data_IF_127619726650
#
_entry.id   IF_127619726650
#
_cell.length_a   1.000
_cell.length_b   1.000
_cell.length_c   1.000
_cell.angle_alpha   90.00
_cell.angle_beta   90.00
_cell.angle_gamma   90.00
#
_symmetry.space_group_name_H-M   'P 1'
#
loop_
_entity.id
_entity.type
_entity.pdbx_description
1 polymer ?
#
# COMPACT_ATOMS: atom_id res chain seq x y z
N UNK A 1 -55.41 53.21 -34.73
CA UNK A 1 -54.75 52.73 -33.99
C UNK A 1 -55.11 51.83 -33.03
N UNK A 2 -55.04 50.18 -33.25
CA UNK A 2 -55.41 49.52 -32.58
C UNK A 2 -54.21 48.44 -31.65
N UNK A 3 -54.28 48.71 -30.52
CA UNK A 3 -52.88 47.74 -29.96
C UNK A 3 -53.35 46.49 -29.39
N UNK A 4 -52.55 45.44 -29.84
CA UNK A 4 -53.27 43.96 -30.10
C UNK A 4 -52.36 43.69 -28.98
N UNK A 5 -52.80 43.53 -27.76
CA UNK A 5 -52.15 42.82 -26.64
C UNK A 5 -51.50 41.18 -26.65
N UNK A 6 -50.30 40.85 -26.63
CA UNK A 6 -50.11 39.15 -27.06
C UNK A 6 -50.63 39.00 -25.40
N UNK A 7 -51.59 37.81 -25.56
CA UNK A 7 -51.77 37.14 -24.69
C UNK A 7 -50.30 36.45 -24.21
N UNK A 8 -49.82 36.60 -23.47
CA UNK A 8 -49.12 35.41 -22.54
C UNK A 8 -49.91 34.41 -22.09
N UNK A 9 -49.79 33.28 -22.86
CA UNK A 9 -50.55 32.23 -22.13
C UNK A 9 -49.64 31.67 -20.73
N UNK A 10 -50.43 31.89 -19.59
CA UNK A 10 -50.08 31.38 -18.35
C UNK A 10 -49.79 30.08 -18.77
N UNK A 11 -48.45 29.45 -18.03
CA UNK A 11 -48.19 28.10 -17.74
C UNK A 11 -49.35 27.03 -16.51
N UNK A 12 -50.05 26.49 -17.86
CA UNK A 12 -51.22 26.23 -17.32
C UNK A 12 -50.73 24.74 -16.23
N UNK A 13 -51.28 24.82 -14.96
CA UNK A 13 -50.81 24.11 -14.06
C UNK A 13 -50.72 22.31 -14.14
N UNK A 14 -51.05 22.07 -15.14
CA UNK A 14 -50.53 20.54 -15.69
C UNK A 14 -49.26 20.39 -16.18
N UNK A 15 -48.76 21.44 -17.07
CA UNK A 15 -47.38 21.72 -17.30
C UNK A 15 -46.12 21.92 -16.32
N UNK A 16 -46.59 22.66 -15.43
CA UNK A 16 -45.27 22.32 -14.28
C UNK A 16 -45.59 21.28 -13.43
N UNK A 17 -46.52 20.63 -13.28
CA UNK A 17 -46.52 19.11 -12.39
C UNK A 17 -45.63 18.09 -13.54
N UNK A 18 -45.17 18.09 -15.01
CA UNK A 18 -44.80 16.95 -15.95
C UNK A 18 -43.61 17.84 -15.66
N UNK A 19 -43.25 18.64 -15.79
CA UNK A 19 -41.86 19.34 -15.51
C UNK A 19 -41.49 18.62 -14.56
N UNK A 20 -41.91 18.97 -13.35
CA UNK A 20 -41.29 18.90 -11.64
C UNK A 20 -41.09 17.41 -11.47
N UNK A 21 -42.23 16.42 -12.43
CA UNK A 21 -42.63 14.79 -12.46
C UNK A 21 -40.91 14.44 -13.26
N UNK A 22 -40.68 14.92 -14.39
CA UNK A 22 -39.62 14.78 -15.26
C UNK A 22 -38.17 14.88 -14.32
N UNK A 23 -37.73 16.30 -13.74
CA UNK A 23 -36.80 16.23 -12.77
C UNK A 23 -36.51 15.68 -11.80
N UNK A 24 -37.06 15.31 -10.92
CA UNK A 24 -37.28 14.45 -9.95
C UNK A 24 -37.34 13.05 -10.54
N UNK A 25 -37.57 12.30 -11.67
CA UNK A 25 -37.11 10.65 -12.35
C UNK A 25 -35.45 10.84 -12.66
N UNK A 26 -35.08 12.15 -13.52
CA UNK A 26 -33.84 12.48 -14.01
C UNK A 26 -33.02 12.66 -12.54
N UNK A 27 -33.31 12.97 -11.54
CA UNK A 27 -32.37 13.25 -10.56
C UNK A 27 -32.61 11.56 -9.28
N UNK A 28 -33.57 10.68 -9.59
CA UNK A 28 -33.85 9.84 -8.84
C UNK A 28 -32.83 8.59 -10.19
N UNK A 29 -32.57 8.69 -11.34
CA UNK A 29 -32.27 8.24 -11.49
C UNK A 29 -30.57 7.90 -11.71
N UNK A 30 -30.49 9.85 -12.47
CA UNK A 30 -29.02 10.36 -11.60
C UNK A 30 -28.66 9.33 -10.05
N UNK A 31 -29.31 9.23 -8.97
CA UNK A 31 -28.77 9.53 -7.50
C UNK A 31 -28.71 7.35 -7.55
N UNK A 32 -29.83 6.72 -8.61
CA UNK A 32 -29.92 5.24 -8.82
C UNK A 32 -28.15 4.85 -9.20
N UNK A 33 -27.77 5.43 -9.93
CA UNK A 33 -26.52 4.97 -10.70
C UNK A 33 -25.16 5.96 -10.10
N UNK A 34 -25.08 7.07 -9.42
CA UNK A 34 -24.40 7.28 -8.39
C UNK A 34 -24.53 6.50 -6.76
N UNK A 35 -25.45 6.10 -6.61
CA UNK A 35 -25.74 4.49 -5.57
C UNK A 35 -24.88 3.58 -5.89
N UNK A 36 -24.99 2.66 -7.08
CA UNK A 36 -24.46 1.63 -7.77
C UNK A 36 -23.24 1.96 -7.76
N UNK A 37 -22.38 3.15 -8.43
CA UNK A 37 -21.18 3.10 -8.50
C UNK A 37 -20.28 3.48 -6.90
N UNK A 38 -21.32 3.80 -5.85
CA UNK A 38 -20.54 3.71 -4.50
C UNK A 38 -20.67 2.53 -3.97
N UNK A 39 -21.65 1.57 -4.16
CA UNK A 39 -21.58 0.36 -4.18
C UNK A 39 -20.48 -0.70 -4.63
N UNK A 40 -20.15 -0.87 -5.69
CA UNK A 40 -19.91 -1.40 -6.63
C UNK A 40 -17.88 -1.26 -6.18
N UNK A 41 -17.78 0.45 -5.73
CA UNK A 41 -16.57 1.18 -5.10
C UNK A 41 -15.97 -0.02 -3.72
N UNK A 42 -17.33 0.08 -3.12
CA UNK A 42 -17.15 -0.45 -1.58
C UNK A 42 -16.86 -1.81 -2.04
N UNK A 43 -17.85 -2.86 -2.53
CA UNK A 43 -17.43 -4.29 -2.82
C UNK A 43 -16.02 -4.30 -3.79
N UNK A 44 -15.57 -3.47 -4.44
CA UNK A 44 -13.92 -3.48 -4.58
C UNK A 44 -13.01 -3.51 -3.77
N UNK A 45 -13.18 -2.37 -2.75
CA UNK A 45 -12.58 -2.22 -1.62
C UNK A 45 -12.12 -3.38 -0.22
N UNK A 46 -13.55 -4.16 0.04
CA UNK A 46 -13.85 -4.92 0.97
C UNK A 46 -12.99 -6.51 0.15
N UNK A 47 -12.58 -6.79 -1.74
CA UNK A 47 -12.20 -7.96 -1.86
C UNK A 47 -10.70 -7.36 -2.11
N UNK A 48 -10.41 -6.10 -2.06
CA UNK A 48 -8.58 -5.83 -1.63
C UNK A 48 -8.28 -6.27 -0.47
N UNK A 49 -8.96 -5.38 0.66
CA UNK A 49 -8.86 -5.99 2.28
C UNK A 49 -8.31 -7.24 2.14
N UNK A 50 -9.37 -8.23 1.87
CA UNK A 50 -9.79 -9.82 2.30
C UNK A 50 -8.47 -10.36 1.44
N UNK A 51 -7.90 -9.88 0.24
CA UNK A 51 -7.01 -10.31 -0.70
C UNK A 51 -5.09 -9.98 0.57
N UNK A 52 -5.21 -8.79 0.77
CA UNK A 52 -4.10 -7.98 1.38
C UNK A 52 -4.53 -8.96 2.58
N UNK A 53 -5.57 -9.60 3.40
CA UNK A 53 -5.43 -10.22 4.55
C UNK A 53 -4.97 -11.21 4.32
N UNK A 54 -5.31 -11.89 3.49
CA UNK A 54 -4.89 -13.37 3.27
C UNK A 54 -4.03 -13.39 2.75
N UNK A 55 -2.46 -12.22 2.22
CA UNK A 55 -1.52 -12.57 1.99
C UNK A 55 -0.76 -12.63 2.96
N UNK A 56 -1.62 -10.94 4.24
CA UNK A 56 -0.26 -10.93 5.55
C UNK A 56 -0.60 -11.82 6.10
N UNK A 57 -2.23 -13.30 5.87
CA UNK A 57 -1.74 -14.37 7.05
C UNK A 57 -1.01 -15.58 6.45
N UNK A 58 -0.73 -15.72 5.51
CA UNK A 58 -0.07 -16.86 4.52
C UNK A 58 1.18 -17.20 5.38
N UNK A 59 2.09 -15.99 5.71
CA UNK A 59 3.34 -16.12 6.47
C UNK A 59 3.19 -15.92 7.74
N UNK A 60 2.28 -15.60 8.62
CA UNK A 60 1.80 -15.35 10.09
C UNK A 60 2.18 -16.59 10.86
N UNK A 61 3.35 -17.32 11.14
CA UNK A 61 4.04 -18.29 11.88
C UNK A 61 3.25 -18.40 13.91
N UNK A 62 2.61 -18.96 13.90
CA UNK A 62 2.57 -18.92 15.18
C UNK A 62 4.33 -18.74 16.25
N UNK A 63 4.50 -18.78 17.07
CA UNK A 63 5.54 -17.96 17.36
C UNK A 63 6.48 -19.35 17.94
N UNK A 64 5.42 -20.67 18.06
CA UNK A 64 6.07 -21.53 18.06
C UNK A 64 6.76 -22.37 16.91
N UNK A 65 5.87 -22.05 15.84
CA UNK A 65 6.10 -22.93 14.36
C UNK A 65 6.84 -21.99 13.42
N UNK A 66 7.05 -20.85 14.12
CA UNK A 66 8.00 -19.30 13.30
C UNK A 66 9.54 -19.97 13.93
N UNK A 67 9.17 -20.57 15.35
CA UNK A 67 10.51 -20.78 15.72
C UNK A 67 11.56 -22.15 15.33
N UNK A 68 10.67 -23.40 14.56
CA UNK A 68 10.56 -24.69 14.15
C UNK A 68 10.92 -24.05 12.67
N UNK A 69 10.89 -22.98 11.75
CA UNK A 69 11.02 -22.71 10.25
C UNK A 69 12.11 -21.79 10.96
N UNK A 70 12.54 -21.42 11.86
CA UNK A 70 13.89 -19.89 11.54
C UNK A 70 15.04 -21.41 11.92
N UNK A 71 14.91 -22.31 12.96
CA UNK A 71 15.69 -23.51 13.28
C UNK A 71 15.92 -24.31 11.58
N UNK A 72 14.80 -24.75 11.32
CA UNK A 72 15.54 -25.75 9.45
C UNK A 72 15.61 -24.43 8.87
N UNK A 73 15.90 -23.66 8.71
CA UNK A 73 16.35 -22.19 7.85
C UNK A 73 17.47 -21.94 8.39
N UNK A 74 18.20 -22.13 9.72
CA UNK A 74 19.13 -21.88 10.54
C UNK A 74 20.19 -23.07 10.11
N UNK A 75 19.74 -24.40 10.10
CA UNK A 75 20.46 -25.61 10.02
C UNK A 75 21.01 -25.50 8.61
N UNK A 76 20.22 -25.37 7.82
CA UNK A 76 20.78 -25.30 6.36
C UNK A 76 21.63 -24.58 5.80
N UNK A 77 21.48 -22.69 6.71
CA UNK A 77 22.17 -21.58 6.00
C UNK A 77 23.41 -21.74 6.85
N UNK A 78 23.52 -22.49 8.40
CA UNK A 78 24.90 -22.72 9.04
C UNK A 78 25.93 -23.76 8.18
N UNK A 79 25.25 -24.75 6.97
CA UNK A 79 25.90 -25.45 6.12
C UNK A 79 26.38 -24.80 5.18
N UNK A 80 26.48 -23.47 4.59
CA UNK A 80 27.16 -22.86 3.70
C UNK A 80 28.46 -22.66 4.23
N UNK A 81 29.27 -22.88 3.54
CA UNK A 81 30.40 -21.95 3.10
C UNK A 81 30.98 -21.11 3.59
N UNK A 82 31.96 -20.83 4.85
CA UNK A 82 31.79 -19.82 5.62
C UNK A 82 32.64 -18.19 4.49
N UNK A 83 33.43 -18.47 3.88
CA UNK A 83 33.60 -17.50 2.55
C UNK A 83 32.43 -17.42 1.97
N UNK A 84 31.44 -17.89 1.29
CA UNK A 84 29.98 -17.66 0.79
C UNK A 84 29.05 -17.02 1.77
N UNK A 85 28.90 -17.34 3.00
CA UNK A 85 28.21 -16.03 3.86
C UNK A 85 29.40 -15.00 4.24
N UNK A 86 30.34 -14.50 4.22
CA UNK A 86 31.22 -13.40 4.14
C UNK A 86 31.01 -12.55 2.65
N UNK A 87 30.88 -13.36 2.08
CA UNK A 87 30.55 -12.50 0.63
C UNK A 87 29.81 -12.00 0.46
N UNK A 88 28.11 -12.40 0.91
CA UNK A 88 26.50 -12.49 1.00
C UNK A 88 26.86 -11.29 1.73
N UNK A 89 27.36 -10.98 3.19
CA UNK A 89 27.55 -9.71 4.05
C UNK A 89 28.03 -9.19 3.47
N UNK A 90 29.51 -8.96 2.72
CA UNK A 90 29.86 -7.86 2.03
C UNK A 90 28.62 -7.03 1.11
N UNK A 91 27.68 -8.02 -0.02
CA UNK A 91 26.57 -7.61 -0.94
C UNK A 91 25.74 -6.54 -0.07
N UNK A 92 25.40 -7.43 0.71
CA UNK A 92 24.10 -6.46 2.21
C UNK A 92 25.06 -5.57 2.55
N UNK A 93 25.89 -5.51 2.86
CA UNK A 93 26.72 -4.30 3.85
C UNK A 93 26.29 -3.19 2.45
N UNK A 94 27.03 -3.44 0.78
CA UNK A 94 26.73 -2.30 0.11
C UNK A 94 25.36 -1.87 -0.39
N UNK A 95 24.39 -2.78 -0.19
CA UNK A 95 22.85 -2.32 -0.40
C UNK A 95 22.38 -1.62 0.79
N UNK A 96 22.83 -2.03 2.05
CA UNK A 96 22.44 -0.99 2.79
C UNK A 96 23.24 0.41 2.68
N UNK A 97 24.74 0.69 2.50
CA UNK A 97 24.89 1.50 2.07
C UNK A 97 24.65 2.92 1.09
N UNK A 98 23.87 2.25 -0.04
CA UNK A 98 23.28 2.46 -1.17
C UNK A 98 21.74 3.54 -0.54
N UNK A 99 21.14 2.46 0.31
CA UNK A 99 19.73 3.07 0.98
C UNK A 99 19.76 4.40 1.81
N UNK A 100 21.37 3.98 2.17
CA UNK A 100 21.96 5.30 3.15
C UNK A 100 22.51 6.78 2.84
N UNK A 101 22.92 6.71 1.31
CA UNK A 101 23.33 7.23 0.34
C UNK A 101 21.84 7.76 -0.29
N UNK A 102 21.09 6.69 -0.48
CA UNK A 102 20.07 7.19 -1.30
C UNK A 102 18.92 8.09 0.10
N UNK A 103 18.78 7.82 1.34
CA UNK A 103 18.47 8.41 1.85
C UNK A 103 19.14 10.03 2.24
N UNK A 104 20.49 10.23 2.35
CA UNK A 104 21.11 11.81 2.44
C UNK A 104 20.54 12.59 1.04
N UNK A 105 20.64 11.84 -0.40
CA UNK A 105 20.34 12.23 -1.86
C UNK A 105 18.60 12.89 -1.41
N UNK A 106 18.07 12.45 -1.09
CA UNK A 106 16.84 12.61 -0.83
C UNK A 106 16.65 13.64 0.61
N UNK A 107 17.07 13.67 1.43
CA UNK A 107 17.04 14.45 2.31
C UNK A 107 17.84 15.77 2.60
N UNK A 108 19.19 15.98 1.21
CA UNK A 108 19.80 17.33 1.56
C UNK A 108 18.82 17.73 0.34
N UNK A 109 18.82 19.29 0.66
CA UNK A 109 18.34 20.30 0.10
C UNK A 109 16.90 19.59 -0.40
N UNK A 110 15.81 19.34 0.25
CA UNK A 110 14.37 18.55 -0.11
C UNK A 110 13.28 20.05 0.17
N UNK A 111 14.02 21.23 0.56
CA UNK A 111 13.22 22.17 1.01
C UNK A 111 11.62 21.88 1.37
N UNK A 112 11.69 20.72 2.05
CA UNK A 112 10.40 20.32 2.93
C UNK A 112 10.83 20.39 4.68
N UNK A 113 9.51 20.42 4.93
CA UNK A 113 9.53 20.98 6.52
C UNK A 113 10.16 19.93 7.81
N UNK A 114 10.80 19.68 7.53
CA UNK A 114 11.75 18.75 9.18
C UNK A 114 11.06 17.36 9.25
N UNK A 115 10.02 17.24 9.41
CA UNK A 115 8.91 16.19 9.51
C UNK A 115 8.68 15.28 7.95
N UNK A 116 8.47 15.82 7.35
CA UNK A 116 8.26 15.77 5.67
C UNK A 116 9.68 14.98 5.14
N UNK A 117 10.96 15.99 5.40
CA UNK A 117 12.18 15.40 4.80
C UNK A 117 12.12 13.96 5.33
N UNK A 118 12.26 14.23 6.85
CA UNK A 118 12.71 12.62 7.54
C UNK A 118 11.87 11.39 7.26
N UNK A 119 10.57 11.81 7.24
CA UNK A 119 9.80 10.43 6.38
C UNK A 119 10.26 10.14 4.93
N UNK A 120 10.19 10.94 4.45
CA UNK A 120 10.97 10.68 2.67
C UNK A 120 12.52 9.74 3.46
N UNK A 121 13.14 10.50 4.09
CA UNK A 121 14.27 9.68 3.93
C UNK A 121 14.37 8.33 4.69
N UNK A 122 13.24 8.08 4.94
CA UNK A 122 13.21 6.71 6.05
C UNK A 122 12.39 5.78 5.05
N UNK A 123 11.43 6.15 3.75
CA UNK A 123 10.97 5.70 2.82
C UNK A 123 12.24 5.00 2.08
N UNK A 124 13.11 6.18 1.66
CA UNK A 124 14.24 5.95 1.02
C UNK A 124 15.36 5.08 1.46
N UNK A 125 15.47 5.01 2.96
CA UNK A 125 16.17 3.58 3.30
C UNK A 125 15.88 2.74 3.06
N UNK A 126 13.95 2.36 3.71
CA UNK A 126 13.44 0.77 3.38
C UNK A 126 13.57 0.64 2.11
N UNK A 127 13.40 1.25 0.78
CA UNK A 127 14.19 0.65 -0.44
C UNK A 127 15.73 -0.02 -0.23
N UNK A 128 16.42 0.88 0.38
CA UNK A 128 17.47 -0.22 0.67
C UNK A 128 17.90 -1.48 1.15
N UNK A 129 16.75 -1.87 2.38
CA UNK A 129 16.28 -2.92 2.76
C UNK A 129 15.73 -4.01 2.00
N UNK A 130 14.43 -3.44 1.35
CA UNK A 130 14.53 -4.76 0.16
C UNK A 130 15.40 -4.73 -1.15
N UNK A 131 16.05 -3.85 -1.00
CA UNK A 131 17.45 -4.49 -2.57
C UNK A 131 17.99 -5.58 -1.77
N UNK A 132 17.89 -5.85 -0.07
CA UNK A 132 18.98 -6.78 0.36
C UNK A 132 18.31 -8.34 0.22
N UNK A 133 16.71 -7.89 0.52
CA UNK A 133 16.01 -8.92 0.74
C UNK A 133 15.61 -9.68 -0.87
N UNK A 134 15.66 -9.01 -1.57
CA UNK A 134 15.57 -9.40 -3.47
C UNK A 134 16.75 -9.78 -3.66
N UNK A 135 18.19 -9.46 -3.46
CA UNK A 135 18.92 -10.11 -3.48
C UNK A 135 19.34 -11.54 -2.65
N UNK A 136 18.81 -11.98 -1.94
CA UNK A 136 19.08 -12.96 -0.72
C UNK A 136 20.05 -12.80 0.29
N UNK A 137 20.99 -11.55 0.24
CA UNK A 137 21.91 -11.30 1.06
C UNK A 137 21.68 -11.62 2.22
N UNK A 138 22.68 -12.32 3.19
CA UNK A 138 22.83 -13.00 4.24
C UNK A 138 23.19 -12.43 4.99
N UNK A 139 22.52 -10.69 5.51
CA UNK A 139 22.82 -10.12 6.84
C UNK A 139 23.43 -10.42 7.86
N UNK A 140 24.47 -9.82 8.51
CA UNK A 140 24.93 -10.19 9.61
C UNK A 140 23.87 -10.37 10.59
N UNK A 141 23.00 -9.71 10.77
CA UNK A 141 22.05 -9.55 11.87
C UNK A 141 20.87 -10.75 11.87
N UNK A 142 20.52 -11.31 10.50
CA UNK A 142 19.99 -12.65 10.51
C UNK A 142 20.94 -13.88 11.20
N UNK A 143 22.12 -13.78 10.35
CA UNK A 143 22.82 -15.11 11.35
C UNK A 143 23.14 -14.87 12.45
N UNK A 144 23.31 -13.55 13.91
CA UNK A 144 23.35 -13.76 15.01
C UNK A 144 21.76 -14.35 15.66
N UNK A 145 20.72 -14.06 14.89
CA UNK A 145 19.55 -14.78 15.31
C UNK A 145 19.33 -16.43 14.86
N UNK A 146 20.27 -16.65 14.18
CA UNK A 146 20.60 -18.06 13.90
C UNK A 146 20.99 -18.80 14.87
N UNK A 147 21.35 -18.13 15.48
CA UNK A 147 22.66 -18.51 16.69
C UNK A 147 21.74 -18.98 17.37
N UNK A 148 20.75 -18.05 18.18
CA UNK A 148 20.04 -18.43 19.02
C UNK A 148 19.29 -19.91 18.99
N UNK A 149 18.76 -20.32 17.78
CA UNK A 149 18.56 -21.68 17.63
C UNK A 149 19.00 -22.62 18.35
N UNK A 150 20.52 -22.64 18.21
CA UNK A 150 21.29 -23.12 18.81
C UNK A 150 21.52 -23.29 19.96
N UNK A 151 20.46 -22.20 20.54
CA UNK A 151 21.09 -22.22 22.48
C UNK A 151 19.50 -22.48 22.87
N UNK A 152 18.52 -22.84 22.07
CA UNK A 152 17.45 -23.35 22.80
C UNK A 152 17.23 -24.42 22.59
N UNK A 153 18.36 -25.37 21.66
CA UNK A 153 18.58 -27.02 21.98
C UNK A 153 19.94 -26.88 21.64
#
# INVERSE_FOLDING_TARGET
MAYKRKKQDAPTASTLDNDNRKTDLNLLDQMSIIRQEAVETATRLEAVVDKIGKVATADAHPPAAMAQKAETVGTTKGNLNTLTTILLGILAGVFIGLGAMFCTVVTTDAGLGFGLTKLLGGLAFCLGLILVVVAGAELFTGNCLIVMSWVSG
#
